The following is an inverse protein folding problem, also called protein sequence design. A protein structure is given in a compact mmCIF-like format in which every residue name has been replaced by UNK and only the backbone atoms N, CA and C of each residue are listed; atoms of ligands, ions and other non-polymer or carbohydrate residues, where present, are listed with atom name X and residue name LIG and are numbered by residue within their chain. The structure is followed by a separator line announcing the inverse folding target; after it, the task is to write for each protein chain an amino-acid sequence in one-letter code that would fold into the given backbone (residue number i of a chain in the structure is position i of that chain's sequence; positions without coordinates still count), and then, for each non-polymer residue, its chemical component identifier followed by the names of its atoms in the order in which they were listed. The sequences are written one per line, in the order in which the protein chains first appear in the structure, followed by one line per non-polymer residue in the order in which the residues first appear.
data_IF_191723964727
#
_entry.id   IF_191723964727
#
_cell.length_a   1.000
_cell.length_b   1.000
_cell.length_c   1.000
_cell.angle_alpha   90.00
_cell.angle_beta   90.00
_cell.angle_gamma   90.00
#
_symmetry.space_group_name_H-M   'P 1'
#
loop_
_entity.id
_entity.type
_entity.pdbx_description
1 polymer ?
#
# COMPACT_ATOMS: atom_id res chain seq x y z
N UNK A 1 23.58 9.09 -3.22
CA UNK A 1 23.88 8.21 -2.61
C UNK A 1 23.80 7.37 -4.17
N UNK A 2 24.21 6.19 -4.33
CA UNK A 2 24.39 5.41 -5.10
C UNK A 2 23.46 4.34 -5.32
N UNK A 3 22.67 4.50 -6.60
CA UNK A 3 21.16 3.77 -6.86
C UNK A 3 21.45 2.27 -7.38
N UNK A 4 22.61 1.43 -6.61
CA UNK A 4 22.88 0.27 -6.83
C UNK A 4 22.35 -1.06 -6.07
N UNK A 5 21.81 -0.41 -4.81
CA UNK A 5 21.70 -1.38 -3.93
C UNK A 5 20.17 -2.07 -3.60
N UNK A 6 19.04 -1.67 -4.29
CA UNK A 6 17.29 -2.00 -4.01
C UNK A 6 17.71 -3.87 -4.85
N UNK A 7 17.96 -4.41 -4.18
CA UNK A 7 17.09 -5.77 -4.55
C UNK A 7 15.79 -6.05 -4.32
N UNK A 8 15.53 -6.46 -5.66
CA UNK A 8 13.65 -7.31 -5.49
C UNK A 8 13.79 -8.03 -5.13
N UNK A 9 12.78 -8.16 -3.72
CA UNK A 9 12.45 -8.97 -2.69
C UNK A 9 12.02 -10.20 -3.37
N UNK A 10 11.58 -11.29 -3.46
CA UNK A 10 11.62 -12.45 -3.73
C UNK A 10 10.42 -13.12 -2.51
N UNK A 11 9.42 -13.45 -3.36
CA UNK A 11 8.24 -13.94 -2.55
C UNK A 11 7.17 -15.10 -2.57
N UNK A 12 7.02 -16.12 -1.92
CA UNK A 12 6.59 -16.92 -2.22
C UNK A 12 4.86 -16.66 -2.83
N UNK A 13 4.59 -17.67 -4.17
CA UNK A 13 3.32 -17.42 -4.43
C UNK A 13 1.95 -16.71 -3.33
N UNK A 14 1.76 -17.30 -2.42
CA UNK A 14 0.66 -17.01 -1.66
C UNK A 14 0.71 -15.68 -0.96
N UNK A 15 1.78 -14.88 -0.78
CA UNK A 15 2.28 -13.81 -0.07
C UNK A 15 0.86 -12.55 -0.91
N UNK A 16 0.72 -12.23 -1.81
CA UNK A 16 -0.45 -11.80 -2.24
C UNK A 16 -1.69 -12.03 -1.22
N UNK A 17 -2.25 -13.39 -1.28
CA UNK A 17 -3.39 -14.21 -0.42
C UNK A 17 -3.08 -13.74 0.91
N UNK A 18 -1.83 -13.54 1.25
CA UNK A 18 -1.77 -13.30 2.75
C UNK A 18 -2.07 -12.31 2.90
N UNK A 19 -1.03 -11.15 2.50
CA UNK A 19 -1.58 -9.85 2.49
C UNK A 19 -2.78 -9.68 3.03
N UNK A 20 -3.70 -9.82 1.50
CA UNK A 20 -5.26 -10.10 1.88
C UNK A 20 -5.69 -10.13 3.11
N UNK A 21 -5.40 -11.54 3.35
CA UNK A 21 -6.02 -11.69 4.74
C UNK A 21 -5.37 -11.33 5.95
N UNK A 22 -4.46 -10.44 5.95
CA UNK A 22 -3.51 -9.77 7.24
C UNK A 22 -4.70 -8.76 6.90
N UNK A 23 -5.32 -7.97 5.93
CA UNK A 23 -6.02 -6.92 5.53
C UNK A 23 -7.61 -6.99 6.35
N UNK A 24 -8.10 -8.20 5.56
CA UNK A 24 -8.83 -8.47 6.30
C UNK A 24 -9.08 -8.71 7.57
N UNK A 25 -8.43 -9.34 8.32
CA UNK A 25 -8.10 -9.35 9.77
C UNK A 25 -8.24 -8.14 10.38
N UNK A 26 -7.04 -6.72 9.87
CA UNK A 26 -7.25 -5.66 11.04
C UNK A 26 -8.65 -5.00 10.61
N UNK A 27 -9.41 -4.81 9.44
CA UNK A 27 -10.56 -4.41 9.11
C UNK A 27 -11.82 -5.14 10.20
N UNK A 28 -11.64 -6.53 11.06
CA UNK A 28 -12.09 -6.91 11.05
C UNK A 28 -11.98 -6.35 13.15
N UNK A 29 -11.28 -6.53 12.99
CA UNK A 29 -10.96 -6.07 14.32
C UNK A 29 -11.26 -4.35 14.75
N UNK A 30 -10.35 -3.75 13.74
CA UNK A 30 -10.71 -2.21 14.17
C UNK A 30 -12.18 -1.86 14.56
N UNK A 31 -13.75 -2.90 13.85
CA UNK A 31 -14.58 -2.79 13.48
C UNK A 31 -15.10 -3.02 15.11
N UNK A 32 -14.50 -4.19 15.90
CA UNK A 32 -15.05 -4.73 16.97
C UNK A 32 -14.09 -3.82 18.55
N UNK A 33 -13.34 -3.20 17.96
CA UNK A 33 -12.87 -2.07 18.81
C UNK A 33 -13.60 -1.10 18.99
N UNK A 34 -13.68 -0.17 17.90
CA UNK A 34 -14.18 1.05 17.61
C UNK A 34 -12.60 2.50 17.93
N UNK A 35 -11.72 1.38 17.33
CA UNK A 35 -10.50 2.61 17.79
C UNK A 35 -9.38 2.59 16.73
N UNK A 36 -9.20 3.58 16.13
CA UNK A 36 -8.06 3.37 15.22
C UNK A 36 -7.19 4.13 14.94
N UNK A 37 -6.62 4.36 16.19
CA UNK A 37 -5.22 5.18 16.78
C UNK A 37 -3.93 4.58 15.96
N UNK A 38 -2.69 5.30 15.48
CA UNK A 38 -1.92 4.78 14.53
C UNK A 38 -1.27 3.59 15.35
N UNK A 39 -1.24 4.18 16.54
CA UNK A 39 -0.46 2.86 17.41
C UNK A 39 -1.19 1.40 17.57
N UNK A 40 -2.55 1.79 17.75
CA UNK A 40 -3.19 0.41 17.83
C UNK A 40 -3.32 -0.33 15.84
N UNK A 41 -3.26 0.38 15.15
CA UNK A 41 -3.30 0.34 13.94
C UNK A 41 -2.18 -0.96 13.53
N UNK A 42 -1.26 -0.86 14.19
CA UNK A 42 0.25 -1.05 14.16
C UNK A 42 0.40 -2.54 14.63
N UNK A 43 -0.40 -1.97 16.01
CA UNK A 43 -0.37 -3.22 16.93
C UNK A 43 -1.36 -4.65 16.37
N UNK A 44 -2.14 -4.10 16.11
CA UNK A 44 -3.25 -5.15 14.82
C UNK A 44 -2.69 -5.76 14.02
N UNK A 45 -1.44 -4.82 12.75
CA UNK A 45 -1.32 -5.41 11.94
C UNK A 45 -0.39 -6.57 12.30
N UNK A 46 0.46 -6.54 13.44
CA UNK A 46 1.50 -7.48 13.89
C UNK A 46 0.47 -8.97 14.73
N UNK A 47 -0.26 -8.45 15.32
CA UNK A 47 -1.18 -9.87 15.44
C UNK A 47 -2.02 -10.67 14.47
N UNK A 48 -2.32 -9.99 13.45
CA UNK A 48 -2.85 -10.54 12.43
C UNK A 48 -1.51 -11.19 11.36
N UNK A 49 -0.38 -10.44 11.84
CA UNK A 49 0.61 -11.07 10.65
C UNK A 49 1.47 -12.33 11.54
N UNK A 50 0.89 -12.37 12.61
CA UNK A 50 1.21 -13.93 13.56
C UNK A 50 0.35 -15.19 13.85
N UNK A 51 -0.71 -14.48 13.43
CA UNK A 51 -1.67 -15.54 13.01
C UNK A 51 -1.64 -16.20 11.67
N UNK A 52 -1.31 -15.76 10.44
CA UNK A 52 -1.09 -15.76 9.82
C UNK A 52 0.84 -16.56 9.19
N UNK A 53 1.58 -16.06 10.19
CA UNK A 53 2.95 -16.99 10.57
C UNK A 53 2.38 -18.46 11.13
N UNK A 54 1.92 -18.59 11.86
CA UNK A 54 1.43 -19.97 12.78
C UNK A 54 0.61 -20.89 11.30
N UNK A 55 -0.12 -20.43 10.95
CA UNK A 55 -0.33 -21.31 9.78
C UNK A 55 0.79 -21.94 8.76
N UNK A 56 2.31 -21.65 9.13
CA UNK A 56 3.31 -21.95 8.59
C UNK A 56 3.79 -21.90 6.99
N UNK A 57 2.40 -21.55 6.34
CA UNK A 57 2.19 -21.09 4.66
C UNK A 57 4.00 -19.83 4.24
N UNK A 58 4.09 -19.02 5.60
CA UNK A 58 5.40 -18.12 4.97
C UNK A 58 6.64 -18.25 6.16
N UNK A 59 7.62 -17.38 5.75
CA UNK A 59 8.73 -17.01 6.79
C UNK A 59 8.73 -16.20 7.23
N UNK A 60 9.28 -15.69 8.88
CA UNK A 60 9.42 -14.56 9.40
C UNK A 60 9.54 -13.66 8.53
N UNK A 61 10.64 -13.81 7.82
CA UNK A 61 11.38 -12.35 6.82
C UNK A 61 10.41 -12.19 5.73
N UNK A 62 9.64 -13.42 5.02
CA UNK A 62 8.71 -12.09 4.32
C UNK A 62 7.47 -12.27 4.75
N UNK A 63 6.91 -12.49 6.03
CA UNK A 63 6.12 -12.06 6.92
C UNK A 63 6.17 -10.12 7.25
N UNK A 64 7.57 -9.91 7.86
CA UNK A 64 8.16 -8.33 7.91
C UNK A 64 8.38 -7.82 6.89
N UNK A 65 8.21 -8.06 5.75
CA UNK A 65 8.13 -7.35 4.51
C UNK A 65 6.63 -7.16 4.14
N UNK A 66 5.78 -8.31 4.47
CA UNK A 66 4.45 -7.84 3.98
C UNK A 66 4.13 -6.93 5.09
N UNK A 67 4.03 -6.64 6.49
CA UNK A 67 4.03 -5.63 7.58
C UNK A 67 4.73 -4.48 6.78
N UNK A 68 5.61 -4.39 6.61
CA UNK A 68 5.97 -3.15 6.06
C UNK A 68 5.20 -2.47 4.75
N UNK A 69 5.02 -3.26 3.68
CA UNK A 69 4.33 -3.20 2.87
C UNK A 69 3.14 -2.80 2.88
N UNK A 70 2.05 -3.44 3.92
CA UNK A 70 0.83 -3.03 4.51
C UNK A 70 0.68 -1.60 4.92
N UNK A 71 1.82 -1.34 6.09
CA UNK A 71 2.24 0.02 6.55
C UNK A 71 2.24 1.38 5.55
N UNK A 72 2.83 0.89 4.61
CA UNK A 72 3.28 1.75 4.01
C UNK A 72 2.00 2.19 3.28
N UNK A 73 1.36 1.26 2.05
CA UNK A 73 0.09 1.42 1.22
C UNK A 73 -0.94 2.06 2.43
N UNK A 74 -1.23 1.84 3.81
CA UNK A 74 -2.53 2.72 4.39
C UNK A 74 -1.88 4.00 4.96
N UNK A 75 -0.39 4.02 4.92
CA UNK A 75 -0.33 5.38 5.79
C UNK A 75 -0.19 6.13 4.44
N UNK A 76 -0.01 6.05 2.98
CA UNK A 76 -0.21 6.61 1.52
C UNK A 76 -1.89 6.98 1.35
N UNK A 77 -2.68 6.19 1.70
CA UNK A 77 -3.62 5.73 1.42
C UNK A 77 -4.25 6.79 2.25
N UNK A 78 -3.90 7.04 4.05
CA UNK A 78 -4.59 7.94 4.91
C UNK A 78 -4.23 9.70 4.54
N UNK A 79 -3.02 9.68 4.43
CA UNK A 79 -2.20 10.91 3.75
C UNK A 79 -3.42 11.75 2.18
N UNK A 80 -3.21 10.76 1.38
CA UNK A 80 -4.04 11.35 0.11
C UNK A 80 -5.58 11.40 0.76
N UNK A 81 -6.35 10.48 1.36
CA UNK A 81 -7.89 10.79 1.29
C UNK A 81 -7.54 12.51 2.50
N UNK A 82 -7.09 12.60 3.23
CA UNK A 82 -7.23 13.87 4.40
C UNK A 82 -6.20 15.35 3.87
N UNK A 83 -5.42 15.11 3.04
CA UNK A 83 -5.04 16.21 2.05
C UNK A 83 -5.77 16.69 1.00
N UNK A 84 -6.39 15.77 0.27
CA UNK A 84 -6.90 16.10 -0.89
C UNK A 84 -8.81 16.38 -0.65
N UNK A 85 -9.69 15.25 0.22
CA UNK A 85 -10.72 14.93 0.86
C UNK A 85 -10.95 14.13 -0.12
N UNK A 86 -10.29 13.45 -1.43
CA UNK A 86 -10.99 13.16 -2.56
C UNK A 86 -11.18 10.96 -1.79
N UNK A 87 -11.85 10.65 -2.57
CA UNK A 87 -12.14 8.96 -2.39
C UNK A 87 -10.60 8.13 -2.62
N UNK A 88 -11.20 6.52 -2.27
CA UNK A 88 -10.30 5.60 -2.45
C UNK A 88 -9.84 5.80 -4.16
N UNK A 89 -11.28 5.67 -4.59
CA UNK A 89 -10.63 5.47 -6.23
C UNK A 89 -9.78 6.91 -6.76
N UNK A 90 -9.82 7.96 -6.61
CA UNK A 90 -9.08 8.75 -7.17
C UNK A 90 -6.98 8.69 -6.55
N UNK A 91 -7.71 8.03 -5.26
CA UNK A 91 -5.99 7.34 -4.94
C UNK A 91 -5.66 6.17 -5.47
N UNK A 92 -6.35 5.08 -5.73
CA UNK A 92 -5.88 3.97 -7.00
C UNK A 92 -5.51 4.97 -8.43
N UNK A 93 -6.00 6.05 -8.85
CA UNK A 93 -6.06 6.04 -10.06
C UNK A 93 -6.80 5.23 -11.10
N UNK A 94 -8.12 4.59 -10.54
CA UNK A 94 -8.33 3.53 -11.54
C UNK A 94 -10.17 3.26 -10.91
N UNK A 95 -10.67 3.16 -12.79
CA UNK A 95 -12.14 3.11 -12.16
C UNK A 95 -12.69 1.89 -11.45
N UNK A 96 -13.61 2.14 -10.06
CA UNK A 96 -13.53 1.16 -9.14
C UNK A 96 -14.54 0.07 -10.19
N UNK A 97 -15.29 0.54 -10.89
CA UNK A 97 -16.41 -0.64 -11.81
C UNK A 97 -15.28 -2.40 -12.18
N UNK A 98 -14.13 -1.91 -12.39
CA UNK A 98 -13.01 -2.45 -12.69
C UNK A 98 -12.30 -3.53 -12.08
N UNK A 99 -12.78 -2.82 -10.34
CA UNK A 99 -11.58 -3.48 -9.39
C UNK A 99 -12.81 -4.53 -9.04
N UNK A 100 -12.19 -5.75 -8.46
CA UNK A 100 -12.35 -6.70 -7.58
C UNK A 100 -12.99 -6.52 -6.06
N UNK A 101 -14.52 -6.52 -6.07
CA UNK A 101 -15.58 -5.80 -5.21
C UNK A 101 -14.93 -6.18 -3.70
N UNK A 102 -14.14 -7.14 -3.56
CA UNK A 102 -13.68 -7.76 -2.11
C UNK A 102 -12.58 -6.92 -1.85
N UNK A 103 -11.41 -6.57 -3.02
CA UNK A 103 -10.31 -5.85 -2.43
C UNK A 103 -10.91 -4.33 -2.26
N UNK A 104 -11.84 -3.65 -3.07
CA UNK A 104 -12.33 -2.61 -2.80
C UNK A 104 -13.06 -2.58 -1.68
N UNK A 105 -13.90 -3.12 -1.17
CA UNK A 105 -14.40 -2.86 0.12
C UNK A 105 -13.37 -2.92 1.55
N UNK A 106 -12.77 -3.51 1.54
CA UNK A 106 -11.39 -3.37 2.23
C UNK A 106 -10.50 -2.17 2.64
N UNK A 107 -10.44 -2.19 1.13
CA UNK A 107 -9.48 -0.62 0.82
C UNK A 107 -10.53 0.45 1.21
N UNK A 108 -11.89 0.83 0.99
CA UNK A 108 -12.60 1.56 1.42
C UNK A 108 -12.73 1.91 3.20
N UNK A 109 -12.85 0.72 3.66
CA UNK A 109 -13.37 0.60 5.64
C UNK A 109 -11.98 1.09 6.10
N UNK A 110 -10.50 0.38 5.71
CA UNK A 110 -9.46 1.08 5.98
C UNK A 110 -9.02 2.29 5.76
N UNK A 111 -9.48 2.82 4.55
CA UNK A 111 -9.37 4.52 4.71
C UNK A 111 -10.22 5.24 5.38
N UNK A 112 -11.53 4.93 5.48
CA UNK A 112 -12.13 5.57 6.45
C UNK A 112 -11.92 6.06 7.42
N UNK A 113 -10.82 4.76 8.24
CA UNK A 113 -10.22 4.75 9.32
C UNK A 113 -9.00 5.28 9.98
N UNK A 114 -8.14 5.01 8.53
CA UNK A 114 -6.72 5.63 8.57
C UNK A 114 -6.67 7.40 8.58
N UNK A 115 -8.05 7.53 8.68
CA UNK A 115 -8.30 8.97 7.93
C UNK A 115 -8.21 10.10 9.32
N UNK A 116 -8.95 9.49 10.70
CA UNK A 116 -8.84 10.01 12.01
C UNK A 116 -7.24 9.80 12.85
N UNK A 117 -6.39 9.06 12.31
CA UNK A 117 -5.32 8.88 13.09
C UNK A 117 -4.01 9.99 12.65
N UNK A 118 -4.35 10.68 11.97
CA UNK A 118 -3.61 11.03 10.78
C UNK A 118 -2.37 12.36 11.43
N UNK A 119 -3.31 13.20 12.28
CA UNK A 119 -2.33 14.13 13.22
C UNK A 119 -0.86 13.95 13.80
N UNK A 120 -1.20 12.51 14.32
CA UNK A 120 0.06 11.71 14.67
C UNK A 120 1.52 11.25 13.21
N UNK A 121 0.35 10.98 12.47
CA UNK A 121 1.25 10.39 11.57
C UNK A 121 2.13 11.15 10.38
N UNK A 122 1.31 12.87 10.38
CA UNK A 122 1.56 14.01 9.87
C UNK A 122 3.63 13.77 10.52
N UNK A 123 3.82 13.59 11.78
CA UNK A 123 5.08 14.08 12.33
C UNK A 123 5.91 12.81 12.06
N UNK A 124 5.35 11.37 11.55
CA UNK A 124 6.41 10.59 11.43
C UNK A 124 7.26 10.68 9.96
N UNK A 125 6.15 11.10 8.56
CA UNK A 125 6.64 11.21 8.15
C UNK A 125 6.52 12.32 6.78
N UNK A 126 7.74 12.88 7.62
CA UNK A 126 8.35 14.19 7.41
C UNK A 126 9.16 13.74 5.80
N UNK A 127 9.89 12.59 5.97
CA UNK A 127 10.92 12.22 4.76
C UNK A 127 10.34 11.25 4.22
N UNK A 128 9.70 11.13 3.12
CA UNK A 128 10.41 10.20 2.05
C UNK A 128 9.58 8.62 2.05
N UNK A 129 8.84 7.97 1.69
CA UNK A 129 8.60 6.52 1.30
C UNK A 129 7.37 6.54 0.24
N UNK A 130 7.83 7.30 -1.59
CA UNK A 130 7.04 7.38 -2.59
C UNK A 130 7.33 6.28 -3.15
N UNK A 131 8.26 5.19 -3.27
CA UNK A 131 8.88 4.52 -3.83
C UNK A 131 8.47 3.23 -3.61
N UNK A 132 8.60 2.05 -4.51
CA UNK A 132 8.05 0.74 -4.79
C UNK A 132 9.03 -0.04 -5.77
N UNK A 133 9.29 -1.04 -5.28
CA UNK A 133 10.36 -1.95 -5.94
C UNK A 133 9.86 -2.79 -6.44
N UNK A 134 10.16 -3.64 -7.47
CA UNK A 134 9.90 -4.73 -8.23
C UNK A 134 10.20 -5.85 -7.64
N UNK A 135 8.70 -6.76 -7.70
CA UNK A 135 9.55 -7.92 -6.37
C UNK A 135 7.97 -7.65 -5.41
N UNK A 136 8.03 -6.15 -4.93
CA UNK A 136 7.11 -5.94 -3.71
C UNK A 136 5.71 -6.18 -3.82
N UNK A 137 5.03 -6.72 -3.04
CA UNK A 137 3.22 -6.62 -2.89
C UNK A 137 2.95 -5.48 -2.59
N UNK A 138 1.69 -4.73 -3.37
CA UNK A 138 1.08 -3.86 -2.93
C UNK A 138 -0.23 -3.71 -3.37
N UNK A 139 -1.23 -3.45 -2.51
CA UNK A 139 -2.67 -3.20 -3.26
C UNK A 139 -2.80 -2.87 -4.40
N UNK A 140 -3.97 -2.90 -5.53
CA UNK A 140 -4.22 -2.20 -6.56
C UNK A 140 -4.30 -0.67 -6.90
N UNK A 141 -3.87 -0.44 -7.99
CA UNK A 141 -3.59 0.95 -8.72
C UNK A 141 -2.70 0.92 -9.50
N UNK A 142 -2.77 2.61 -10.02
CA UNK A 142 -1.89 2.55 -11.02
C UNK A 142 -0.10 2.99 -10.51
N UNK A 143 0.52 2.16 -11.26
CA UNK A 143 2.32 3.11 -10.87
C UNK A 143 2.96 3.08 -12.37
N UNK A 144 4.01 4.20 -11.95
CA UNK A 144 5.07 5.35 -12.91
C UNK A 144 6.54 4.57 -12.44
N UNK A 145 7.12 3.87 -13.77
CA UNK A 145 8.45 3.45 -13.64
C UNK A 145 9.18 5.17 -13.40
N UNK A 146 9.52 4.89 -12.32
CA UNK A 146 10.44 6.39 -12.52
C UNK A 146 11.68 6.96 -13.23
N UNK A 147 12.00 5.60 -14.66
CA UNK A 147 13.03 6.47 -15.05
C UNK A 147 12.45 6.90 -16.60
N UNK A 148 11.40 5.96 -16.99
CA UNK A 148 10.84 6.35 -18.56
C UNK A 148 9.25 6.48 -18.36
N UNK A 149 8.35 6.31 -17.18
CA UNK A 149 7.31 6.57 -17.37
C UNK A 149 5.97 5.66 -17.52
N UNK A 150 6.71 4.40 -18.13
CA UNK A 150 5.59 3.33 -18.18
C UNK A 150 4.49 2.88 -16.89
N UNK A 151 3.16 3.06 -17.77
CA UNK A 151 2.75 2.26 -16.49
C UNK A 151 2.29 1.20 -16.18
N UNK A 152 2.22 0.58 -14.98
CA UNK A 152 1.35 -0.91 -14.13
C UNK A 152 0.40 -0.34 -13.95
N UNK A 153 -0.73 -1.16 -13.95
CA UNK A 153 -2.03 -1.14 -13.55
C UNK A 153 -2.09 -2.53 -12.70
N UNK A 154 -2.64 -2.86 -11.53
CA UNK A 154 -2.62 -3.64 -10.58
C UNK A 154 -3.98 -3.39 -10.31
N UNK A 155 -4.63 -4.18 -10.70
CA UNK A 155 -6.24 -4.45 -11.11
C UNK A 155 -6.34 -5.63 -9.45
N UNK A 156 -5.51 -6.26 -8.66
CA UNK A 156 -5.52 -6.69 -7.19
C UNK A 156 -4.17 -6.92 -6.83
N UNK A 157 -4.45 -7.00 -5.62
CA UNK A 157 -3.12 -7.52 -4.35
C UNK A 157 -2.02 -8.18 -5.46
N UNK A 158 -0.90 -7.60 -5.38
CA UNK A 158 -0.09 -8.31 -6.32
C UNK A 158 1.18 -7.71 -6.46
N UNK A 159 2.29 -8.59 -6.66
CA UNK A 159 3.62 -7.76 -7.01
C UNK A 159 4.11 -7.20 -8.43
N UNK A 160 4.88 -6.53 -8.13
CA UNK A 160 5.24 -5.54 -9.05
C UNK A 160 6.02 -5.73 -9.91
N UNK A 161 5.92 -6.01 -11.53
CA UNK A 161 6.68 -6.20 -12.13
C UNK A 161 8.20 -5.60 -12.88
N UNK A 162 9.26 -6.19 -12.90
CA UNK A 162 10.36 -5.01 -13.55
C UNK A 162 9.86 -4.30 -14.79
N UNK A 163 10.21 -3.01 -15.15
CA UNK A 163 9.74 -2.15 -16.08
C UNK A 163 10.46 -3.00 -17.39
N UNK A 164 10.18 -2.96 -18.53
CA UNK A 164 10.82 -2.99 -20.24
C UNK A 164 11.62 -2.53 -20.10
N UNK A 165 12.07 -1.37 -19.57
CA UNK A 165 13.78 -0.46 -19.78
C UNK A 165 14.36 -1.04 -18.34
N UNK A 166 14.39 -1.73 -18.07
CA UNK A 166 15.06 -2.01 -16.93
C UNK A 166 15.36 -1.61 -15.72
N UNK A 167 14.35 -0.58 -15.06
CA UNK A 167 14.18 -0.35 -14.03
C UNK A 167 13.54 -0.68 -13.18
N UNK A 168 13.77 -1.36 -11.59
CA UNK A 168 12.92 -1.68 -10.67
C UNK A 168 12.13 -0.78 -9.99
N UNK A 169 12.17 0.44 -9.88
CA UNK A 169 11.92 1.31 -8.96
C UNK A 169 10.52 2.24 -9.88
N UNK A 170 9.41 2.27 -8.80
CA UNK A 170 8.36 3.04 -8.95
C UNK A 170 7.45 3.82 -8.28
N UNK A 171 6.54 4.62 -8.97
CA UNK A 171 6.48 5.44 -7.89
C UNK A 171 4.18 5.48 -8.42
N UNK A 172 3.66 5.71 -7.09
CA UNK A 172 2.33 5.68 -6.88
C UNK A 172 1.77 6.75 -7.50
N UNK A 173 0.93 6.48 -9.02
CA UNK A 173 0.53 7.80 -9.64
C UNK A 173 -1.29 8.24 -8.74
N UNK A 174 -1.01 9.33 -8.32
CA UNK A 174 -2.27 9.93 -7.79
C UNK A 174 -3.24 10.93 -8.59
N UNK A 175 -4.31 11.23 -8.68
CA UNK A 175 -4.77 12.36 -9.37
C UNK A 175 -4.29 14.11 -8.88
N UNK A 176 -3.37 14.28 -7.58
CA UNK A 176 -2.62 15.18 -7.03
C UNK A 176 -1.28 15.31 -7.33
N UNK A 177 -0.41 14.20 -8.33
CA UNK A 177 0.92 14.80 -8.70
C UNK A 177 0.48 15.10 -9.99
N UNK A 178 -0.86 15.23 -10.80
CA UNK A 178 -0.97 15.75 -12.16
C UNK A 178 -1.38 17.22 -12.16
N UNK A 179 -1.65 17.58 -10.70
CA UNK A 179 -2.03 18.73 -10.44
C UNK A 179 -1.02 19.96 -9.89
N UNK A 180 0.05 18.86 -9.21
CA UNK A 180 1.63 19.99 -9.01
C UNK A 180 2.34 20.11 -10.02
N UNK A 181 2.01 19.42 -11.19
CA UNK A 181 3.07 19.44 -12.41
C UNK A 181 2.72 20.21 -13.75
N UNK A 182 1.24 20.42 -12.85
CA UNK A 182 0.41 21.50 -13.79
C UNK A 182 0.39 23.18 -13.27
N UNK A 183 0.93 23.15 -12.21
CA UNK A 183 1.41 24.25 -11.66
C UNK A 183 2.47 25.01 -11.73
N UNK A 184 3.60 24.35 -12.14
CA UNK A 184 4.93 25.16 -12.50
C UNK A 184 4.97 25.02 -14.04
N UNK A 185 3.86 25.25 -14.77
CA UNK A 185 4.03 26.14 -16.22
C UNK A 185 3.21 27.11 -16.52
#
# INVERSE_FOLDING_TARGET
MSSDDKKSPNHSPDAPSAYDRILDRLRERLDKAGENSWDFIQEQIEEAAEIELAAEEMTRDEMDLLKAYIRRDLVQLGYYIHETGAGVASWLHFDLDVLERTAMDRLLDLADRTRVGLELLREQLDHGENEYIAGEITIPGTLECAVCGETQCLTATAAIEPCSCGSVVFLRRTDVTEQQASQQQ
#
